data_IF_569825935399
#
_entry.id   IF_569825935399
#
_cell.length_a   1.000
_cell.length_b   1.000
_cell.length_c   1.000
_cell.angle_alpha   90.00
_cell.angle_beta   90.00
_cell.angle_gamma   90.00
#
_symmetry.space_group_name_H-M   'P 1'
#
loop_
_entity.id
_entity.type
_entity.pdbx_description
1 polymer ?
#
# COMPACT_ATOMS: atom_id res chain seq x y z
N UNK A 1 14.08 0.90 -16.40
CA UNK A 1 14.75 0.97 -15.30
C UNK A 1 15.16 -0.76 -15.23
N UNK A 2 14.29 -1.68 -15.33
CA UNK A 2 14.32 -3.08 -14.82
C UNK A 2 15.26 -3.35 -15.79
N UNK A 3 15.59 -3.18 -16.75
CA UNK A 3 16.80 -3.81 -18.26
C UNK A 3 18.01 -2.73 -18.20
N UNK A 4 17.85 -1.60 -17.49
CA UNK A 4 18.74 -0.95 -17.67
C UNK A 4 20.24 -0.94 -17.27
N UNK A 5 21.16 -0.61 -18.02
CA UNK A 5 22.77 -1.05 -17.47
C UNK A 5 22.94 -0.18 -15.85
N UNK A 6 23.55 -0.27 -15.37
CA UNK A 6 24.34 0.57 -14.07
C UNK A 6 24.51 2.15 -14.42
N UNK A 7 25.46 2.03 -15.27
CA UNK A 7 25.71 2.86 -16.44
C UNK A 7 25.14 4.76 -16.82
N UNK A 8 23.77 3.33 -17.14
CA UNK A 8 22.69 4.04 -17.96
C UNK A 8 21.89 4.90 -17.16
N UNK A 9 21.97 4.37 -15.49
CA UNK A 9 21.32 5.10 -14.74
C UNK A 9 21.55 6.08 -13.78
N UNK A 10 23.25 6.09 -13.78
CA UNK A 10 23.89 7.02 -12.93
C UNK A 10 23.65 8.85 -13.20
N UNK A 11 22.80 8.83 -14.24
CA UNK A 11 23.32 10.28 -15.03
C UNK A 11 21.50 11.16 -14.39
N UNK A 12 20.92 10.61 -13.62
CA UNK A 12 19.98 11.17 -13.09
C UNK A 12 20.50 12.38 -11.92
N UNK A 13 20.36 13.70 -12.77
CA UNK A 13 20.34 14.72 -12.45
C UNK A 13 19.24 15.58 -11.61
N UNK A 14 19.05 16.52 -10.98
CA UNK A 14 18.13 16.49 -9.70
C UNK A 14 17.43 17.81 -10.67
N UNK A 15 17.03 17.72 -11.56
CA UNK A 15 16.35 18.60 -12.42
C UNK A 15 14.87 18.47 -12.82
N UNK A 16 14.20 18.78 -13.23
CA UNK A 16 12.20 18.91 -13.43
C UNK A 16 12.55 17.93 -14.63
N UNK A 17 13.12 16.87 -15.19
CA UNK A 17 13.24 15.98 -16.11
C UNK A 17 13.92 14.57 -15.62
N UNK A 18 13.42 13.57 -15.50
CA UNK A 18 14.30 12.19 -15.24
C UNK A 18 14.53 11.74 -16.82
N UNK A 19 16.59 12.44 -16.77
CA UNK A 19 16.98 11.92 -17.87
C UNK A 19 17.57 10.85 -17.63
N UNK A 20 17.03 9.19 -17.92
CA UNK A 20 17.71 7.94 -18.37
C UNK A 20 19.06 7.82 -19.06
N UNK A 21 19.20 8.88 -19.69
CA UNK A 21 20.26 8.64 -20.66
C UNK A 21 20.05 6.80 -21.72
N UNK A 22 19.26 6.93 -22.12
CA UNK A 22 19.15 5.50 -22.50
C UNK A 22 18.49 5.94 -23.88
N UNK A 23 19.40 5.26 -25.09
CA UNK A 23 19.05 6.77 -26.35
C UNK A 23 17.52 6.09 -26.86
N UNK A 24 16.80 5.22 -26.54
CA UNK A 24 15.49 4.77 -27.04
C UNK A 24 14.17 5.37 -26.29
N UNK A 25 14.53 5.88 -25.19
CA UNK A 25 13.81 6.21 -24.06
C UNK A 25 13.75 8.35 -24.37
N UNK A 26 12.65 8.64 -24.14
CA UNK A 26 12.71 10.02 -24.06
C UNK A 26 13.09 10.64 -22.80
N UNK A 27 13.19 11.99 -22.72
CA UNK A 27 13.58 12.65 -21.47
C UNK A 27 11.97 13.22 -20.45
N UNK A 28 11.38 12.19 -20.08
CA UNK A 28 10.27 11.74 -18.82
C UNK A 28 10.53 13.31 -18.64
N UNK A 29 8.78 14.18 -18.41
CA UNK A 29 8.98 15.14 -17.71
C UNK A 29 7.58 14.21 -16.64
N UNK A 30 8.21 14.77 -15.46
CA UNK A 30 7.68 14.43 -13.99
C UNK A 30 6.55 15.06 -14.03
N UNK A 31 4.86 14.31 -14.64
CA UNK A 31 3.69 14.69 -14.22
C UNK A 31 3.40 14.84 -12.73
N UNK A 32 3.26 15.61 -12.50
CA UNK A 32 2.19 15.63 -10.74
C UNK A 32 0.84 15.20 -10.97
N UNK A 33 0.19 15.27 -12.21
CA UNK A 33 -1.21 15.33 -12.25
C UNK A 33 -1.49 13.65 -11.84
N UNK A 34 -2.08 13.31 -10.86
CA UNK A 34 -2.59 11.91 -10.68
C UNK A 34 -3.94 12.18 -10.79
N UNK A 35 -4.29 11.64 -11.93
CA UNK A 35 -5.99 11.26 -12.18
C UNK A 35 -6.49 9.97 -12.05
N UNK A 36 -5.64 8.75 -12.10
CA UNK A 36 -5.88 7.51 -11.67
C UNK A 36 -7.24 7.88 -10.34
N UNK A 37 -8.33 7.61 -10.43
CA UNK A 37 -9.71 7.49 -9.74
C UNK A 37 -9.74 5.81 -9.27
N UNK A 38 -9.06 5.05 -9.74
CA UNK A 38 -8.99 3.22 -9.45
C UNK A 38 -7.76 3.06 -8.54
N UNK A 39 -7.53 4.13 -8.30
CA UNK A 39 -6.02 3.21 -7.39
C UNK A 39 -6.45 4.01 -5.59
N UNK A 40 -6.67 3.08 -4.59
CA UNK A 40 -6.75 3.22 -3.63
C UNK A 40 -5.53 4.28 -2.95
N UNK A 41 -4.72 3.82 -3.46
CA UNK A 41 -2.86 4.65 -2.65
C UNK A 41 -2.26 5.34 -4.13
N UNK A 42 -2.97 5.92 -4.70
CA UNK A 42 -2.63 7.00 -5.79
C UNK A 42 -1.53 7.91 -5.09
N UNK A 43 -0.35 7.54 -6.08
CA UNK A 43 1.17 8.41 -5.90
C UNK A 43 0.90 9.92 -7.10
N UNK A 44 0.69 10.92 -6.43
CA UNK A 44 0.47 12.24 -6.71
C UNK A 44 1.78 13.26 -7.30
N UNK A 45 2.37 12.62 -7.67
CA UNK A 45 4.33 13.22 -7.72
C UNK A 45 5.11 13.17 -6.79
N UNK A 46 4.69 13.76 -5.92
CA UNK A 46 5.64 13.71 -4.42
C UNK A 46 4.83 13.22 -3.12
N UNK A 47 3.30 12.98 -3.44
CA UNK A 47 3.10 12.19 -2.17
C UNK A 47 2.28 10.96 -2.43
N UNK A 48 1.76 10.43 -1.76
CA UNK A 48 0.64 9.23 -1.95
C UNK A 48 -0.72 9.65 -1.10
N UNK A 49 -1.39 9.21 -1.54
CA UNK A 49 -3.07 9.96 -1.54
C UNK A 49 -3.56 8.87 -1.05
N UNK A 50 -4.25 8.04 0.17
CA UNK A 50 -5.08 7.49 0.54
C UNK A 50 -6.63 7.80 -0.03
N UNK A 51 -7.31 7.10 -0.90
CA UNK A 51 -8.31 7.47 -1.61
C UNK A 51 -9.58 6.01 -1.20
N UNK A 52 -10.47 6.20 -0.55
CA UNK A 52 -11.35 5.17 0.16
C UNK A 52 -12.50 5.81 0.41
N UNK A 53 -13.77 4.95 0.16
CA UNK A 53 -15.01 5.35 0.45
C UNK A 53 -14.93 5.05 1.79
N UNK A 54 -15.76 6.05 2.70
CA UNK A 54 -16.08 6.07 3.79
C UNK A 54 -17.16 7.17 4.49
N UNK A 55 -18.05 7.05 4.22
CA UNK A 55 -18.94 8.56 4.95
C UNK A 55 -18.64 8.36 5.93
N UNK A 56 -18.15 9.68 6.63
CA UNK A 56 -17.73 9.88 8.22
C UNK A 56 -16.59 9.31 8.48
N UNK A 57 -16.48 8.64 8.04
CA UNK A 57 -15.51 6.99 8.95
C UNK A 57 -13.74 7.82 9.26
N UNK A 58 -13.08 8.02 9.93
CA UNK A 58 -11.97 8.06 10.69
C UNK A 58 -11.11 7.46 9.39
N UNK A 59 -10.49 8.15 8.72
CA UNK A 59 -8.53 7.76 8.15
C UNK A 59 -7.44 7.15 8.72
N UNK A 60 -7.33 7.55 9.94
CA UNK A 60 -6.59 7.10 11.15
C UNK A 60 -5.86 5.77 10.91
N UNK A 61 -6.61 5.14 11.09
CA UNK A 61 -6.36 2.95 11.29
C UNK A 61 -5.46 2.70 10.17
N UNK A 62 -6.35 3.30 8.46
CA UNK A 62 -5.46 2.95 7.34
C UNK A 62 -3.81 4.13 7.06
N UNK A 63 -4.08 4.72 7.41
CA UNK A 63 -2.78 6.26 7.71
C UNK A 63 -2.10 5.12 8.90
N UNK A 64 -2.28 4.59 9.68
CA UNK A 64 -0.90 4.42 10.15
C UNK A 64 -0.30 3.42 9.55
N UNK A 65 -1.40 2.32 9.09
CA UNK A 65 -0.60 1.13 8.88
C UNK A 65 -0.02 1.22 7.95
N UNK A 66 -0.55 2.15 6.87
CA UNK A 66 0.39 2.89 5.41
C UNK A 66 1.67 3.16 5.46
N UNK A 67 1.88 3.99 6.75
CA UNK A 67 2.88 4.78 7.26
C UNK A 67 3.92 3.95 7.57
N UNK A 68 3.02 3.15 8.99
CA UNK A 68 4.18 2.20 9.30
C UNK A 68 4.64 0.71 8.39
N UNK A 69 4.33 0.61 6.97
CA UNK A 69 4.69 -0.74 6.25
C UNK A 69 5.54 0.56 5.51
N UNK A 70 5.28 1.61 4.92
CA UNK A 70 6.32 2.74 3.91
C UNK A 70 7.53 2.48 5.34
N UNK A 71 7.53 3.08 6.10
CA UNK A 71 8.77 3.10 7.64
C UNK A 71 9.40 2.01 7.52
N UNK A 72 9.03 0.92 7.91
CA UNK A 72 9.23 -0.28 7.84
C UNK A 72 10.49 -1.31 6.67
N UNK A 73 9.40 -0.56 5.30
CA UNK A 73 10.34 -0.96 4.18
C UNK A 73 11.58 0.37 4.00
N UNK A 74 11.57 1.21 4.36
CA UNK A 74 12.30 2.21 4.49
C UNK A 74 13.79 2.14 5.14
N UNK A 75 13.41 1.01 6.19
CA UNK A 75 14.53 0.76 7.25
C UNK A 75 15.50 -0.25 6.54
N UNK A 76 14.71 -1.13 5.42
CA UNK A 76 14.96 -2.30 5.15
C UNK A 76 15.70 -1.82 3.97
N UNK A 77 15.36 -0.93 3.36
CA UNK A 77 16.01 -0.38 2.09
C UNK A 77 17.25 0.16 2.45
N UNK A 78 17.15 1.30 3.82
CA UNK A 78 18.55 1.84 4.02
C UNK A 78 19.55 0.66 4.31
N UNK A 79 19.19 -0.41 4.90
CA UNK A 79 19.91 -0.92 5.74
C UNK A 79 20.44 -2.24 4.46
N UNK A 80 20.18 -2.13 3.26
CA UNK A 80 20.37 -3.35 1.98
C UNK A 80 21.45 -2.30 0.92
N UNK A 81 21.00 -0.56 1.04
CA UNK A 81 22.17 -0.30 0.33
C UNK A 81 23.40 0.25 1.03
N UNK A 82 23.48 0.57 2.56
CA UNK A 82 24.42 0.62 3.48
C UNK A 82 24.91 -0.40 3.24
N UNK A 83 24.55 -1.69 3.48
CA UNK A 83 25.57 -3.24 3.21
C UNK A 83 26.22 -3.08 1.89
N UNK A 84 26.00 -2.27 1.22
CA UNK A 84 26.63 -2.44 -0.51
C UNK A 84 27.71 -1.42 -0.80
N UNK A 85 27.42 0.09 0.10
CA UNK A 85 28.25 0.91 0.31
C UNK A 85 29.36 0.35 1.35
N UNK A 86 29.58 -0.12 2.40
CA UNK A 86 30.33 -0.94 2.83
C UNK A 86 30.99 -2.08 2.20
N UNK A 87 30.68 -2.35 0.92
CA UNK A 87 31.62 -3.29 0.27
C UNK A 87 32.09 -3.08 -0.80
N UNK A 88 31.90 -1.48 -0.85
CA UNK A 88 32.53 -0.52 -1.46
C UNK A 88 32.10 -0.22 -2.82
N UNK A 89 30.98 -0.46 -2.94
CA UNK A 89 29.78 -0.01 -3.80
C UNK A 89 29.77 1.61 -3.93
N UNK A 90 29.67 2.32 -5.28
CA UNK A 90 29.29 3.84 -4.82
C UNK A 90 27.66 3.91 -4.51
N UNK A 91 27.81 4.95 -3.61
CA UNK A 91 25.93 5.45 -3.40
C UNK A 91 25.34 5.03 -4.28
N UNK A 92 24.98 6.10 -5.17
CA UNK A 92 24.10 5.63 -6.64
C UNK A 92 23.88 4.04 -7.18
N UNK A 93 25.23 3.57 -7.51
CA UNK A 93 24.88 2.31 -8.03
C UNK A 93 24.59 1.42 -6.94
N UNK A 94 24.52 1.10 -5.53
CA UNK A 94 24.01 0.84 -4.27
C UNK A 94 22.56 0.50 -4.31
N UNK A 95 22.20 2.42 -4.46
CA UNK A 95 20.91 2.57 -4.59
C UNK A 95 19.97 1.95 -5.79
N UNK A 96 20.35 2.30 -6.39
CA UNK A 96 19.59 1.65 -8.28
C UNK A 96 20.08 0.28 -8.21
N UNK A 97 20.88 -0.58 -7.88
CA UNK A 97 20.94 -2.10 -7.78
C UNK A 97 19.63 -2.40 -6.66
N UNK A 98 19.41 -1.76 -5.40
CA UNK A 98 18.54 -2.79 -4.48
C UNK A 98 17.37 -2.01 -4.97
N UNK A 99 17.23 -0.78 -5.73
CA UNK A 99 15.46 -0.84 -6.55
C UNK A 99 15.13 -1.42 -7.56
N UNK A 100 16.41 -2.01 -8.66
CA UNK A 100 16.20 -2.69 -9.47
C UNK A 100 15.55 -4.39 -8.71
N UNK A 101 16.01 -4.77 -8.06
CA UNK A 101 15.76 -5.76 -6.75
C UNK A 101 14.19 -5.66 -6.99
N UNK A 102 14.12 -4.55 -5.69
CA UNK A 102 12.68 -4.56 -5.46
C UNK A 102 11.36 -4.48 -6.58
N UNK A 103 11.48 -3.36 -7.81
CA UNK A 103 10.76 -3.41 -8.71
C UNK A 103 10.68 -4.77 -9.37
N UNK A 104 11.58 -5.94 -9.77
CA UNK A 104 11.51 -7.13 -10.00
C UNK A 104 10.61 -7.95 -8.92
N UNK A 105 10.61 -7.76 -8.12
CA UNK A 105 9.84 -8.45 -6.70
C UNK A 105 8.58 -8.10 -6.71
N UNK A 106 8.47 -7.03 -6.89
CA UNK A 106 7.10 -6.17 -6.57
C UNK A 106 6.21 -6.26 -8.34
N UNK A 107 6.73 -6.63 -9.06
CA UNK A 107 6.27 -7.12 -10.40
C UNK A 107 4.78 -7.68 -10.33
N UNK A 108 4.57 -8.59 -9.56
CA UNK A 108 3.55 -9.46 -9.48
C UNK A 108 2.56 -8.98 -8.93
N UNK A 109 2.69 -7.42 -7.93
CA UNK A 109 1.48 -6.47 -7.68
C UNK A 109 0.92 -5.50 -8.58
N UNK A 110 2.09 -4.96 -9.40
CA UNK A 110 1.90 -4.17 -10.95
C UNK A 110 0.45 -4.89 -11.29
N UNK A 111 -0.63 -3.59 -11.87
CA UNK A 111 -1.72 -4.17 -12.12
C UNK A 111 -1.90 -2.51 -12.73
N UNK A 112 -2.60 -2.74 -14.49
CA UNK A 112 -2.68 -1.56 -14.81
C UNK A 112 -4.59 -2.04 -15.58
N UNK A 113 -5.38 -0.88 -15.07
CA UNK A 113 -6.95 -1.69 -15.64
C UNK A 113 -7.53 -1.55 -14.08
N UNK A 114 -8.89 -1.41 -14.40
CA UNK A 114 -9.97 -1.55 -13.44
C UNK A 114 -10.30 -2.88 -12.05
N UNK A 115 -9.47 -1.82 -11.26
CA UNK A 115 -9.07 -2.47 -10.14
C UNK A 115 -10.22 -3.29 -9.53
N UNK A 116 -11.37 -2.30 -10.02
CA UNK A 116 -13.06 -2.80 -9.37
C UNK A 116 -13.85 -4.19 -10.05
N UNK A 117 -13.18 -4.50 -10.93
CA UNK A 117 -13.61 -5.66 -12.48
C UNK A 117 -13.27 -7.06 -11.30
N UNK A 118 -14.34 -8.02 -11.37
CA UNK A 118 -14.33 -9.47 -11.38
C UNK A 118 -13.24 -9.93 -11.71
N UNK A 119 -12.57 -9.88 -12.78
CA UNK A 119 -11.34 -10.33 -13.52
C UNK A 119 -10.48 -10.30 -13.00
N UNK A 120 -10.00 -8.76 -12.38
CA UNK A 120 -9.00 -8.08 -11.33
C UNK A 120 -9.05 -9.06 -10.52
N UNK A 121 -9.95 -9.28 -9.82
CA UNK A 121 -10.08 -10.49 -8.49
C UNK A 121 -9.79 -11.82 -8.78
N UNK A 122 -9.97 -11.90 -9.96
CA UNK A 122 -9.67 -13.75 -10.36
C UNK A 122 -7.53 -13.91 -10.44
N UNK A 123 -7.74 -12.47 -11.45
CA UNK A 123 -6.08 -12.21 -11.37
C UNK A 123 -5.40 -12.05 -10.26
N UNK A 124 -5.96 -11.65 -9.61
CA UNK A 124 -4.90 -11.23 -8.36
C UNK A 124 -4.91 -12.36 -7.56
N UNK A 125 -6.13 -13.36 -7.42
CA UNK A 125 -5.95 -14.11 -6.45
C UNK A 125 -4.56 -14.96 -7.26
N UNK A 126 -4.60 -15.46 -8.66
CA UNK A 126 -3.50 -15.97 -9.43
C UNK A 126 -2.37 -15.74 -9.26
N UNK A 127 -2.15 -14.45 -8.49
CA UNK A 127 -0.84 -13.88 -8.45
C UNK A 127 -0.37 -13.87 -6.85
N UNK A 128 -1.84 -14.73 -6.13
CA UNK A 128 -1.50 -14.84 -4.92
C UNK A 128 -1.40 -13.61 -3.78
N UNK A 129 -2.19 -12.54 -4.62
CA UNK A 129 -2.15 -11.16 -3.70
C UNK A 129 -4.36 -11.29 -2.91
N UNK A 130 -4.29 -11.28 -2.08
CA UNK A 130 -5.25 -10.65 -0.99
C UNK A 130 -6.02 -10.13 -1.78
N UNK A 131 -7.51 -10.42 -1.99
CA UNK A 131 -8.84 -9.72 -2.13
C UNK A 131 -9.92 -9.84 -1.68
N UNK A 132 -10.01 -9.79 -0.40
CA UNK A 132 -10.99 -10.35 0.63
C UNK A 132 -11.92 -9.06 0.43
N UNK A 133 -13.20 -9.69 0.19
CA UNK A 133 -14.19 -8.32 0.61
C UNK A 133 -14.97 -8.97 1.51
N UNK A 134 -14.65 -9.70 2.89
CA UNK A 134 -14.91 -9.78 4.14
C UNK A 134 -14.70 -9.24 5.01
N UNK A 135 -15.55 -8.02 5.63
CA UNK A 135 -14.89 -7.37 6.44
C UNK A 135 -14.29 -8.41 8.04
N UNK A 136 -15.30 -9.41 8.38
CA UNK A 136 -14.79 -9.86 9.40
C UNK A 136 -13.36 -10.76 9.64
N UNK A 137 -13.37 -10.96 8.34
CA UNK A 137 -11.72 -12.07 7.81
C UNK A 137 -10.74 -11.05 7.25
N UNK A 138 -10.63 -10.09 7.22
CA UNK A 138 -9.89 -8.63 7.14
C UNK A 138 -9.26 -8.34 8.33
N UNK A 139 -10.23 -8.68 9.32
CA UNK A 139 -9.67 -8.12 10.75
C UNK A 139 -8.49 -8.69 11.70
N UNK A 140 -8.80 -10.00 10.92
CA UNK A 140 -7.30 -10.89 11.14
C UNK A 140 -6.01 -10.76 10.94
N UNK A 141 -6.13 -9.85 9.75
CA UNK A 141 -5.22 -9.63 9.05
C UNK A 141 -4.36 -8.46 10.14
N UNK A 142 -4.53 -7.73 11.27
CA UNK A 142 -3.97 -7.44 12.25
C UNK A 142 -3.15 -8.16 13.29
N UNK A 143 -3.27 -9.18 13.32
CA UNK A 143 -2.72 -10.40 14.26
C UNK A 143 -2.62 -11.40 13.42
N UNK A 144 -2.06 -11.10 12.44
CA UNK A 144 -1.04 -11.91 11.93
C UNK A 144 1.00 -11.76 12.03
N UNK A 145 1.07 -12.56 12.58
CA UNK A 145 2.59 -12.46 13.03
C UNK A 145 3.43 -11.33 12.37
N UNK A 146 3.69 -11.31 10.81
CA UNK A 146 4.10 -10.49 9.71
C UNK A 146 3.74 -8.56 10.46
N UNK A 147 2.33 -8.66 10.08
CA UNK A 147 1.91 -7.91 10.74
C UNK A 147 2.42 -7.24 12.03
N UNK A 148 2.32 -7.32 13.49
CA UNK A 148 2.88 -7.54 14.52
C UNK A 148 4.12 -7.04 14.17
N UNK A 149 5.25 -8.06 13.91
CA UNK A 149 6.36 -7.71 13.80
C UNK A 149 6.71 -6.36 13.39
N UNK A 150 6.45 -5.78 11.78
CA UNK A 150 6.15 -4.74 11.05
C UNK A 150 6.05 -3.74 12.44
N UNK A 151 4.59 -3.47 13.36
CA UNK A 151 4.36 -2.47 14.14
C UNK A 151 5.37 -2.72 15.33
N UNK A 152 5.82 -3.75 16.06
CA UNK A 152 6.57 -3.39 17.29
C UNK A 152 8.17 -3.21 16.43
N UNK A 153 8.64 -3.45 15.28
CA UNK A 153 9.85 -2.91 14.66
C UNK A 153 9.87 -1.19 14.31
N UNK A 154 8.96 -1.10 14.14
CA UNK A 154 9.25 0.46 13.96
C UNK A 154 8.33 1.30 15.33
N UNK A 155 8.15 0.63 15.93
CA UNK A 155 7.67 0.92 17.37
C UNK A 155 6.56 1.91 17.15
N UNK A 156 5.52 1.75 16.87
CA UNK A 156 4.15 2.33 16.53
C UNK A 156 3.15 1.66 16.97
N UNK A 157 3.18 0.17 17.62
CA UNK A 157 2.56 -0.71 18.35
C UNK A 157 2.76 -1.73 19.28
N UNK A 158 2.84 -2.34 20.12
CA UNK A 158 2.68 -3.69 21.01
C UNK A 158 1.75 -4.87 20.38
N UNK A 159 2.21 -5.69 20.54
CA UNK A 159 1.35 -6.80 20.07
C UNK A 159 0.13 -6.51 20.93
N UNK A 160 -0.08 -6.54 22.38
CA UNK A 160 -1.07 -6.13 23.29
C UNK A 160 -1.73 -4.95 23.09
N UNK A 161 -1.57 -3.86 21.56
CA UNK A 161 -2.25 -2.61 21.71
C UNK A 161 -2.75 -2.89 20.12
N UNK A 162 -2.31 -4.12 19.89
CA UNK A 162 -3.06 -4.54 18.39
C UNK A 162 -4.09 -5.77 18.63
N UNK A 163 -4.08 -6.03 19.92
CA UNK A 163 -4.87 -6.96 19.84
C UNK A 163 -6.79 -6.43 20.25
N UNK A 164 -6.02 -5.68 21.62
CA UNK A 164 -7.14 -4.35 21.83
C UNK A 164 -7.76 -3.98 20.94
N UNK A 165 -7.26 -3.35 20.14
CA UNK A 165 -7.65 -2.66 18.76
C UNK A 165 -8.23 -3.42 18.14
N UNK A 166 -8.06 -4.89 17.79
CA UNK A 166 -8.67 -5.25 17.00
C UNK A 166 -9.91 -6.12 17.51
N UNK A 167 -10.20 -5.89 18.92
CA UNK A 167 -11.18 -6.31 19.86
C UNK A 167 -12.18 -4.96 19.34
N UNK A 168 -11.99 -4.22 19.27
CA UNK A 168 -12.36 -2.63 19.65
C UNK A 168 -12.61 -2.35 17.90
N UNK A 169 -11.93 -3.28 16.80
CA UNK A 169 -12.87 -3.02 15.99
C UNK A 169 -13.70 -3.83 15.42
N UNK A 170 -13.82 -5.34 15.87
CA UNK A 170 -14.69 -6.44 15.96
C UNK A 170 -16.00 -5.68 16.71
N UNK A 171 -15.68 -5.45 17.45
CA UNK A 171 -17.14 -4.92 18.86
C UNK A 171 -18.15 -3.73 18.03
N UNK A 172 -17.20 -2.86 17.35
CA UNK A 172 -17.92 -1.62 16.27
C UNK A 172 -18.37 -2.59 15.53
N UNK A 173 -17.76 -3.35 14.26
CA UNK A 173 -18.92 -4.15 13.42
C UNK A 173 -19.75 -4.74 14.06
N UNK A 174 -19.60 -5.12 15.14
CA UNK A 174 -20.47 -5.94 15.09
C UNK A 174 -21.90 -5.23 16.19
N UNK A 175 -21.56 -4.28 16.36
CA UNK A 175 -22.49 -3.04 16.97
C UNK A 175 -23.04 -2.62 16.07
N UNK A 176 -22.30 -2.10 15.03
CA UNK A 176 -23.31 -1.18 13.65
C UNK A 176 -24.20 -2.14 12.97
N UNK A 177 -23.43 -3.64 12.71
CA UNK A 177 -24.64 -4.50 11.93
C UNK A 177 -25.75 -4.47 12.89
N UNK A 178 -25.75 -4.29 14.51
CA UNK A 178 -26.78 -4.77 14.97
C UNK A 178 -27.88 -3.78 14.91
N UNK A 179 -27.59 -2.61 15.03
CA UNK A 179 -28.13 -1.04 14.69
C UNK A 179 -29.26 -1.01 13.23
N UNK A 180 -28.02 -1.33 12.12
CA UNK A 180 -28.57 -1.26 11.42
C UNK A 180 -29.95 -2.41 10.51
N UNK A 181 -29.74 -3.52 11.51
CA UNK A 181 -30.59 -4.80 11.33
C UNK A 181 -31.74 -4.26 12.23
N UNK A 182 -31.71 -3.64 13.36
CA UNK A 182 -32.84 -3.12 13.85
C UNK A 182 -33.47 -2.18 13.46
N UNK A 183 -33.51 -1.51 12.82
CA UNK A 183 -33.02 -0.21 12.15
C UNK A 183 -34.03 -0.59 11.09
N UNK A 184 -33.99 -1.01 10.51
CA UNK A 184 -34.50 -1.47 9.25
C UNK A 184 -35.82 -2.26 9.69
N UNK A 185 -35.42 -3.60 10.40
CA UNK A 185 -36.59 -3.95 11.09
C UNK A 185 -37.64 -3.05 11.62
N UNK A 186 -37.12 -2.23 12.42
CA UNK A 186 -38.56 -0.91 12.82
C UNK A 186 -38.78 -0.21 11.37
N UNK A 187 -38.24 -0.26 10.32
CA UNK A 187 -38.70 0.98 8.99
C UNK A 187 -39.36 -0.32 8.22
N UNK A 188 -39.15 -1.76 8.25
CA UNK A 188 -40.39 -2.55 7.35
C UNK A 188 -41.69 -2.29 7.89
N UNK A 189 -41.62 -2.57 9.31
CA UNK A 189 -42.72 -2.89 10.13
C UNK A 189 -43.38 -1.64 10.27
N UNK A 190 -43.42 -0.18 10.19
CA UNK A 190 -43.57 0.81 10.56
C UNK A 190 -43.54 1.83 9.55
N UNK A 191 -42.91 1.55 8.53
CA UNK A 191 -43.57 2.62 7.12
C UNK A 191 -43.49 1.39 5.85
N UNK A 192 -43.79 0.37 5.93
CA UNK A 192 -43.75 -0.59 4.63
C UNK A 192 -44.50 -1.33 4.62
N UNK A 193 -44.54 -2.28 5.25
CA UNK A 193 -46.00 -3.17 5.97
C UNK A 193 -47.35 -2.67 6.19
N UNK A 194 -47.35 -1.77 6.88
CA UNK A 194 -48.74 -1.05 8.10
C UNK A 194 -49.11 -0.28 6.80
#
# INVERSE_FOLDING_TARGET
IENSTKDDLISLSGKQGMKLDIPQIPELLIDNTDRNRTSPFAFTGNRFEFRAVGSEANCASAMIALNSAVADQLVKFKKDVDALIEKGEPKVSAILEIIRGYIKECKAIHFDGNGYSDEWKKEAARRGLDCETSVPVIFDNYLKPETIAMFEATGVMTKKELEARNEVKWETYTKKIQIEARVLGDLAMNHILS
#
